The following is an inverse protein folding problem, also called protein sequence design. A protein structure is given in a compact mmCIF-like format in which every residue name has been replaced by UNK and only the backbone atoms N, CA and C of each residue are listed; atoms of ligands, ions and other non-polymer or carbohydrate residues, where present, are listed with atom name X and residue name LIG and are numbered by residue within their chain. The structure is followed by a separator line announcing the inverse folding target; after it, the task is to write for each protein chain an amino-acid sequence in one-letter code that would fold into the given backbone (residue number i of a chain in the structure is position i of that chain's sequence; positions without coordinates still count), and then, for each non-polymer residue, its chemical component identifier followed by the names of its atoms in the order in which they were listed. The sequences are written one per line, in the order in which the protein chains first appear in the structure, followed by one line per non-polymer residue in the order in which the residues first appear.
data_IF_206239668721
#
_entry.id   IF_206239668721
#
_cell.length_a   1.000
_cell.length_b   1.000
_cell.length_c   1.000
_cell.angle_alpha   90.00
_cell.angle_beta   90.00
_cell.angle_gamma   90.00
#
_symmetry.space_group_name_H-M   'P 1'
#
loop_
_entity.id
_entity.type
_entity.pdbx_description
1 polymer ?
#
# COMPACT_ATOMS: atom_id res chain seq x y z
N UNK A 1 -15.31 2.76 -12.54
CA UNK A 1 -15.30 2.40 -11.30
C UNK A 1 -14.52 3.43 -10.41
N UNK A 2 -13.52 4.29 -10.66
CA UNK A 2 -13.01 5.46 -10.01
C UNK A 2 -14.56 6.58 -9.52
N UNK A 3 -14.59 6.73 -10.47
CA UNK A 3 -15.99 8.42 -10.65
C UNK A 3 -17.60 7.20 -9.79
N UNK A 4 -17.58 6.02 -9.86
CA UNK A 4 -18.62 5.27 -9.65
C UNK A 4 -18.28 4.71 -7.84
N UNK A 5 -17.31 5.16 -7.13
CA UNK A 5 -16.91 4.84 -6.02
C UNK A 5 -17.31 3.49 -5.53
N UNK A 6 -16.50 2.62 -6.65
CA UNK A 6 -16.54 1.31 -6.98
C UNK A 6 -14.92 0.22 -6.25
N UNK A 7 -13.98 0.82 -5.94
CA UNK A 7 -12.69 1.02 -5.57
C UNK A 7 -12.63 1.16 -3.65
N UNK A 8 -12.02 0.17 -3.28
CA UNK A 8 -11.46 0.20 -1.79
C UNK A 8 -11.10 1.78 -1.77
N UNK A 9 -9.80 1.50 -2.53
CA UNK A 9 -8.59 2.76 -2.55
C UNK A 9 -8.62 2.71 -3.95
N UNK A 10 -7.57 3.71 -4.31
CA UNK A 10 -7.00 3.78 -5.43
C UNK A 10 -5.97 4.71 -5.39
N UNK A 11 -4.68 4.44 -6.49
CA UNK A 11 -3.76 5.63 -6.73
C UNK A 11 -3.06 5.60 -7.64
N UNK A 12 -2.48 6.79 -8.48
CA UNK A 12 -1.90 6.82 -9.35
C UNK A 12 -0.40 7.03 -8.91
N UNK A 13 0.55 5.74 -9.68
CA UNK A 13 1.60 5.87 -9.14
C UNK A 13 2.68 6.03 -10.95
N UNK A 14 3.44 6.68 -10.72
CA UNK A 14 4.31 6.90 -11.85
C UNK A 14 3.58 7.04 -13.01
N UNK A 15 1.95 7.93 -13.24
CA UNK A 15 0.95 7.89 -14.06
C UNK A 15 0.29 6.50 -14.83
N UNK A 16 0.19 5.23 -13.75
CA UNK A 16 -0.41 4.45 -14.35
C UNK A 16 -2.00 4.41 -12.68
N UNK A 17 -2.93 4.14 -13.26
CA UNK A 17 -3.98 4.17 -12.03
C UNK A 17 -3.75 2.39 -11.78
N UNK A 18 -3.90 2.44 -10.19
CA UNK A 18 -3.84 0.90 -9.33
C UNK A 18 -5.21 1.21 -8.46
N UNK A 19 -5.99 0.05 -8.01
CA UNK A 19 -6.59 0.49 -7.35
C UNK A 19 -7.78 -0.75 -6.95
N UNK A 20 -7.93 -1.25 -5.26
CA UNK A 20 -8.63 -2.64 -4.95
C UNK A 20 -10.16 -2.28 -5.19
N UNK A 21 -10.83 -3.16 -6.31
CA UNK A 21 -12.05 -3.66 -6.41
C UNK A 21 -12.97 -3.47 -4.79
N UNK A 22 -13.88 -3.01 -4.69
CA UNK A 22 -14.44 -2.52 -3.24
C UNK A 22 -15.47 -4.26 -2.79
N UNK A 23 -15.91 -4.53 -3.93
CA UNK A 23 -17.26 -5.54 -3.95
C UNK A 23 -16.65 -7.19 -3.88
N UNK A 24 -15.41 -7.44 -4.63
CA UNK A 24 -14.97 -8.81 -4.19
C UNK A 24 -14.11 -9.08 -3.10
N UNK A 25 -13.72 -7.72 -2.12
CA UNK A 25 -13.29 -7.68 -0.89
C UNK A 25 -14.78 -7.72 0.62
N UNK A 26 -16.00 -7.09 0.15
CA UNK A 26 -16.64 -7.36 0.45
C UNK A 26 -17.25 -8.61 0.53
N UNK A 27 -17.79 -8.92 -0.83
CA UNK A 27 -18.19 -10.65 -0.41
C UNK A 27 -17.36 -11.88 0.15
N UNK A 28 -15.96 -11.30 0.00
CA UNK A 28 -15.03 -12.32 0.72
C UNK A 28 -15.10 -12.60 2.46
N UNK A 29 -15.45 -10.81 2.66
CA UNK A 29 -15.75 -10.51 4.25
C UNK A 29 -17.05 -11.10 4.77
N UNK A 30 -17.37 -10.65 4.14
CA UNK A 30 -19.45 -11.23 4.60
C UNK A 30 -19.55 -13.00 4.26
N UNK A 31 -18.58 -13.58 3.53
CA UNK A 31 -18.84 -15.32 3.99
C UNK A 31 -17.14 -15.67 4.60
N UNK A 32 -16.71 -14.96 5.65
CA UNK A 32 -16.17 -14.96 6.48
C UNK A 32 -14.30 -15.49 6.24
N UNK A 33 -14.12 -15.13 4.78
CA UNK A 33 -13.07 -15.63 4.43
C UNK A 33 -12.11 -14.01 4.50
N UNK A 34 -10.88 -14.53 5.36
CA UNK A 34 -10.09 -13.41 5.53
C UNK A 34 -9.19 -13.26 3.59
N UNK A 35 -9.09 -11.81 3.78
CA UNK A 35 -8.08 -11.20 2.52
C UNK A 35 -7.09 -10.46 2.77
N UNK A 36 -6.26 -10.84 2.10
CA UNK A 36 -4.71 -9.85 2.50
C UNK A 36 -5.03 -9.20 0.89
N UNK A 37 -4.39 -7.91 1.31
CA UNK A 37 -4.48 -7.10 0.45
C UNK A 37 -2.73 -6.40 0.34
N UNK A 38 -2.46 -6.27 -0.99
CA UNK A 38 -0.95 -5.73 -0.97
C UNK A 38 -1.11 -4.52 -1.56
N UNK A 39 -0.66 -3.57 -0.81
CA UNK A 39 -0.57 -1.74 -0.85
C UNK A 39 0.51 -1.20 -0.14
N UNK A 40 0.61 0.01 -1.26
CA UNK A 40 1.12 0.57 -0.86
C UNK A 40 0.73 1.79 0.78
N UNK A 41 2.02 2.25 1.26
CA UNK A 41 1.39 3.27 2.47
C UNK A 41 0.34 4.00 2.81
N UNK A 42 -0.29 4.68 1.14
CA UNK A 42 -0.97 5.41 0.89
C UNK A 42 -2.91 4.63 1.05
N UNK A 43 -2.19 3.82 0.08
CA UNK A 43 -3.43 2.52 0.08
C UNK A 43 -3.70 2.17 1.15
N UNK A 44 -2.14 1.17 2.13
CA UNK A 44 -3.18 1.05 3.58
C UNK A 44 -3.91 1.97 4.15
N UNK A 45 -3.49 3.49 4.57
CA UNK A 45 -4.09 4.76 5.18
C UNK A 45 -5.40 4.77 4.69
N UNK A 46 -6.18 4.53 3.38
CA UNK A 46 -7.12 4.76 2.73
C UNK A 46 -8.02 3.46 3.63
N UNK A 47 -7.75 2.27 3.25
CA UNK A 47 -8.30 0.68 3.50
C UNK A 47 -8.53 1.26 5.36
N UNK A 48 -7.52 1.60 6.34
CA UNK A 48 -7.40 2.08 7.79
C UNK A 48 -9.18 2.85 7.98
N UNK A 49 -8.98 4.19 6.87
CA UNK A 49 -10.13 5.46 7.20
C UNK A 49 -11.63 5.24 6.63
N UNK A 50 -11.61 3.48 6.13
CA UNK A 50 -13.04 2.99 5.62
C UNK A 50 -12.96 1.56 6.86
N UNK A 51 -11.73 1.10 6.85
CA UNK A 51 -11.80 -0.27 7.62
C UNK A 51 -11.22 -0.31 8.73
N UNK A 52 -11.41 0.65 10.09
CA UNK A 52 -10.92 0.36 11.49
C UNK A 52 -10.26 -0.51 12.26
N UNK A 53 -10.76 -1.57 11.91
CA UNK A 53 -10.66 -2.72 12.33
C UNK A 53 -9.42 -3.92 11.39
N UNK A 54 -9.30 -3.17 10.04
CA UNK A 54 -8.26 -3.94 9.18
C UNK A 54 -6.73 -4.01 10.01
N UNK A 55 -6.36 -5.12 9.82
CA UNK A 55 -4.59 -4.82 10.38
C UNK A 55 -3.54 -4.77 9.56
N UNK A 56 -3.34 -3.51 10.07
CA UNK A 56 -1.95 -2.86 9.02
C UNK A 56 -0.27 -3.35 9.12
N UNK A 57 0.08 -4.21 8.18
CA UNK A 57 1.43 -4.87 8.57
C UNK A 57 2.24 -3.84 7.73
N UNK A 58 3.27 -3.55 8.03
CA UNK A 58 4.07 -3.16 7.07
C UNK A 58 5.54 -4.11 7.10
N UNK A 59 6.38 -4.13 6.08
CA UNK A 59 6.82 -5.40 5.16
C UNK A 59 8.33 -4.44 5.40
N UNK A 60 9.15 -4.05 5.94
CA UNK A 60 10.28 -3.15 5.79
C UNK A 60 11.70 -3.74 5.21
N UNK A 61 12.61 -3.81 4.53
CA UNK A 61 13.65 -4.70 4.21
C UNK A 61 14.42 -4.10 5.53
N UNK A 62 15.31 -5.22 5.54
CA UNK A 62 16.65 -5.15 6.61
C UNK A 62 17.34 -3.89 6.89
N UNK A 63 17.68 -3.14 5.59
CA UNK A 63 18.47 -1.68 5.31
C UNK A 63 18.25 -1.46 4.01
N UNK A 64 18.46 -0.14 4.05
CA UNK A 64 18.13 0.40 2.33
C UNK A 64 19.24 -0.08 1.42
N UNK A 65 20.45 -0.45 1.49
CA UNK A 65 21.52 -0.84 0.85
C UNK A 65 20.59 -2.36 0.37
N UNK A 66 20.27 -3.15 1.21
CA UNK A 66 19.54 -4.36 0.94
C UNK A 66 18.05 -4.21 -0.23
N UNK A 67 17.65 -3.16 0.27
CA UNK A 67 16.76 -2.45 -0.90
C UNK A 67 17.39 -2.36 -1.86
N UNK A 68 18.67 -1.52 -2.23
CA UNK A 68 18.23 -1.04 -3.59
C UNK A 68 18.94 -2.36 -4.34
N UNK A 69 20.22 -3.51 -3.45
CA UNK A 69 20.77 -4.51 -3.85
C UNK A 69 19.47 -5.18 -4.78
N UNK A 70 17.97 -5.59 -4.53
CA UNK A 70 16.91 -6.22 -4.85
C UNK A 70 16.27 -5.54 -5.27
N UNK A 71 16.11 -4.12 -5.77
CA UNK A 71 15.38 -3.23 -6.67
C UNK A 71 16.86 -3.71 -7.86
N UNK A 72 18.21 -3.36 -7.87
CA UNK A 72 19.05 -3.45 -9.04
C UNK A 72 18.85 -4.88 -9.69
N UNK A 73 18.82 -5.97 -8.78
CA UNK A 73 18.99 -7.49 -9.26
C UNK A 73 17.43 -7.86 -9.68
N UNK A 74 16.56 -7.19 -10.18
CA UNK A 74 15.49 -7.13 -10.76
C UNK A 74 15.37 -6.79 -12.41
N UNK A 75 16.66 -6.19 -12.36
CA UNK A 75 17.45 -5.65 -14.03
C UNK A 75 16.02 -4.74 -14.79
N UNK A 76 15.08 -4.19 -14.23
CA UNK A 76 13.88 -3.80 -14.74
C UNK A 76 14.11 -1.77 -14.33
N UNK A 77 14.71 -1.51 -13.59
CA UNK A 77 14.85 -0.08 -13.26
C UNK A 77 15.78 0.78 -14.05
N UNK A 78 15.36 2.14 -14.79
CA UNK A 78 16.43 2.80 -14.85
C UNK A 78 17.18 3.44 -13.34
N UNK A 79 18.48 4.01 -13.67
CA UNK A 79 19.03 4.56 -12.45
C UNK A 79 17.98 5.65 -11.87
N UNK A 80 17.32 6.63 -13.31
CA UNK A 80 16.65 7.70 -12.18
C UNK A 80 15.13 6.77 -11.64
N UNK A 81 14.92 5.70 -12.37
CA UNK A 81 13.54 5.15 -11.62
C UNK A 81 14.18 4.62 -9.88
N UNK A 82 15.18 3.41 -9.94
CA UNK A 82 15.88 3.55 -9.24
C UNK A 82 16.15 4.45 -7.45
N UNK A 83 16.21 5.63 -8.19
CA UNK A 83 16.22 6.70 -7.02
C UNK A 83 14.76 7.19 -6.84
N UNK A 84 14.30 7.23 -7.82
CA UNK A 84 12.76 7.85 -6.84
C UNK A 84 11.94 6.45 -6.26
N UNK A 85 12.53 5.31 -6.62
CA UNK A 85 11.94 3.88 -6.00
C UNK A 85 12.58 4.19 -4.43
N UNK A 86 13.49 4.61 -4.42
CA UNK A 86 14.21 4.61 -2.90
C UNK A 86 14.04 5.70 -2.15
N UNK A 87 13.86 7.07 -2.67
CA UNK A 87 13.36 8.17 -2.04
C UNK A 87 11.25 7.90 -1.85
N UNK A 88 10.98 7.24 -2.28
CA UNK A 88 9.86 6.92 -1.68
C UNK A 88 9.44 5.55 -0.79
N UNK A 89 10.27 4.61 -0.62
CA UNK A 89 10.30 3.60 0.66
C UNK A 89 11.04 4.57 1.60
N UNK A 90 12.16 5.70 1.36
CA UNK A 90 12.45 6.18 2.56
C UNK A 90 11.00 7.07 3.48
N UNK A 91 10.69 7.89 2.09
CA UNK A 91 8.91 8.10 2.93
C UNK A 91 8.03 7.17 3.39
N UNK A 92 7.67 6.45 3.15
CA UNK A 92 7.08 5.31 3.56
C UNK A 92 7.29 4.57 5.03
N UNK A 93 9.04 4.23 4.91
CA UNK A 93 9.29 4.28 6.55
C UNK A 93 9.41 5.14 7.77
N UNK A 94 9.54 6.35 7.03
CA UNK A 94 9.27 7.06 7.98
C UNK A 94 7.69 7.49 8.89
N UNK A 95 6.62 6.68 8.09
CA UNK A 95 5.41 6.41 8.15
C UNK A 95 5.07 5.28 8.85
N UNK A 96 6.11 4.54 9.46
CA UNK A 96 5.96 2.91 10.39
C UNK A 96 5.02 3.28 11.35
N UNK A 97 5.15 3.88 12.28
CA UNK A 97 4.09 4.00 13.35
C UNK A 97 2.51 4.01 12.96
N UNK A 98 2.07 4.24 12.17
CA UNK A 98 0.97 3.97 11.39
C UNK A 98 0.25 2.44 11.07
N UNK A 99 1.58 1.65 11.81
CA UNK A 99 1.16 0.61 11.14
C UNK A 99 0.84 -0.60 12.42
N UNK A 100 0.36 -1.89 12.34
CA UNK A 100 0.42 -1.93 14.01
C UNK A 100 0.92 -3.42 14.02
N UNK A 101 1.90 -3.82 12.78
CA UNK A 101 3.11 -4.75 12.79
C UNK A 101 3.84 -4.09 11.76
N UNK A 102 5.20 -4.38 12.70
CA UNK A 102 6.56 -4.24 11.34
C UNK A 102 6.97 -5.46 11.62
N UNK A 103 7.27 -6.18 10.34
CA UNK A 103 7.86 -7.22 9.71
C UNK A 103 9.27 -6.98 8.85
N UNK A 104 10.10 -7.10 9.44
CA UNK A 104 11.43 -7.11 8.56
C UNK A 104 11.54 -8.16 7.59
N UNK A 105 11.54 -8.12 6.46
CA UNK A 105 11.36 -9.02 5.39
C UNK A 105 12.87 -9.04 4.82
N UNK A 106 13.78 -9.75 5.92
CA UNK A 106 15.29 -10.32 5.50
C UNK A 106 15.32 -11.81 4.53
N UNK A 107 14.34 -12.80 5.14
CA UNK A 107 13.74 -13.66 4.68
C UNK A 107 11.89 -14.18 4.33
N UNK A 108 11.75 -14.32 3.50
CA UNK A 108 10.70 -14.27 2.70
C UNK A 108 9.89 -15.27 3.23
N UNK A 109 10.37 -16.24 3.45
CA UNK A 109 9.73 -17.43 4.19
C UNK A 109 9.20 -17.34 5.70
N UNK A 110 10.30 -16.93 6.53
CA UNK A 110 10.03 -15.97 7.97
C UNK A 110 8.74 -15.16 7.56
N UNK A 111 8.89 -13.85 6.84
CA UNK A 111 8.34 -12.91 6.98
C UNK A 111 6.64 -13.59 6.22
N UNK A 112 6.59 -14.58 5.46
CA UNK A 112 5.37 -14.78 5.42
C UNK A 112 4.44 -15.76 6.10
N UNK A 113 5.87 -16.65 7.21
CA UNK A 113 4.80 -17.38 8.27
C UNK A 113 4.68 -16.41 9.70
N UNK A 114 5.17 -15.06 9.61
CA UNK A 114 4.70 -14.25 10.13
C UNK A 114 3.53 -13.65 10.36
N UNK A 115 3.42 -13.33 9.15
CA UNK A 115 2.02 -12.83 8.55
C UNK A 115 1.16 -13.73 8.55
N UNK A 116 1.53 -14.88 8.14
CA UNK A 116 0.44 -16.23 8.65
C UNK A 116 -0.21 -16.08 9.97
N UNK A 117 1.05 -16.03 10.59
CA UNK A 117 0.67 -16.21 12.40
C UNK A 117 -0.50 -15.17 12.70
N UNK A 118 -0.03 -13.70 12.25
CA UNK A 118 -0.78 -12.63 12.32
C UNK A 118 -2.23 -12.76 11.86
N UNK A 119 -2.60 -13.35 10.69
CA UNK A 119 -4.01 -13.56 10.25
C UNK A 119 -4.71 -14.52 11.43
N UNK A 120 -4.32 -15.56 11.76
CA UNK A 120 -4.72 -16.78 12.55
C UNK A 120 -5.03 -16.08 13.96
N UNK A 121 -4.15 -15.18 14.21
CA UNK A 121 -4.42 -14.41 15.58
C UNK A 121 -5.58 -13.11 15.47
N UNK A 122 -5.28 -12.62 14.47
CA UNK A 122 -6.59 -11.70 14.26
C UNK A 122 -8.08 -12.30 14.27
N UNK A 123 -8.89 -11.56 15.18
CA UNK A 123 -10.90 -11.80 14.91
C UNK A 123 -11.19 -11.47 13.67
N UNK A 124 -11.92 -12.13 13.36
CA UNK A 124 -12.70 -11.92 11.79
C UNK A 124 -13.57 -10.43 12.06
N UNK A 125 -13.00 -9.97 10.96
CA UNK A 125 -13.70 -8.41 10.55
C UNK A 125 -14.90 -8.40 10.02
N UNK A 126 -15.92 -8.01 10.67
CA UNK A 126 -17.04 -7.76 10.14
C UNK A 126 -17.14 -6.83 8.94
N UNK A 127 -18.11 -7.49 7.92
CA UNK A 127 -17.79 -6.63 6.88
C UNK A 127 -17.77 -5.28 6.30
N UNK A 128 -16.93 -4.78 5.09
CA UNK A 128 -16.96 -3.45 4.99
C UNK A 128 -18.44 -2.87 4.79
N UNK A 129 -18.38 -1.36 5.69
CA UNK A 129 -19.91 -0.69 5.42
C UNK A 129 -20.64 -0.20 3.76
N UNK A 130 -21.32 -0.52 3.78
CA UNK A 130 -22.22 -0.07 2.47
C UNK A 130 -21.69 0.30 1.21
N UNK A 131 -22.06 1.59 2.17
CA UNK A 131 -20.91 2.99 1.18
C UNK A 131 -19.25 3.52 1.63
N UNK A 132 -18.23 3.01 1.45
CA UNK A 132 -17.12 3.50 1.67
C UNK A 132 -16.94 4.05 0.39
N UNK A 133 -17.06 5.92 0.92
CA UNK A 133 -16.13 6.87 -0.35
C UNK A 133 -15.17 6.68 -0.59
N UNK A 134 -15.19 6.30 -2.09
CA UNK A 134 -13.99 6.72 -2.64
C UNK A 134 -13.46 7.84 -2.23
N UNK A 135 -11.81 7.43 -1.85
CA UNK A 135 -10.75 8.80 -1.30
C UNK A 135 -10.51 9.12 -2.49
N UNK A 136 -10.22 10.51 -2.95
CA UNK A 136 -9.46 10.78 -4.35
C UNK A 136 -7.74 11.01 -3.06
N UNK A 137 -6.89 10.30 -3.56
CA UNK A 137 -5.38 10.88 -3.43
C UNK A 137 -5.27 12.51 -3.72
N UNK A 138 -4.76 13.29 -2.57
CA UNK A 138 -4.36 14.74 -2.69
C UNK A 138 -3.11 14.55 -3.92
N UNK A 139 -3.09 14.64 -5.20
CA UNK A 139 -2.38 14.50 -6.53
C UNK A 139 -1.33 15.86 -5.29
N UNK A 140 -0.27 16.00 -5.06
CA UNK A 140 1.04 16.99 -4.89
C UNK A 140 1.78 17.25 -6.27
N UNK A 141 0.18 18.12 -6.78
CA UNK A 141 0.78 18.72 -7.97
C UNK A 141 2.08 19.85 -8.00
N UNK A 142 3.47 19.37 -7.77
CA UNK A 142 4.16 20.23 -7.66
C UNK A 142 4.68 21.11 -9.41
N UNK A 143 4.69 22.07 -9.26
CA UNK A 143 4.23 23.08 -10.11
C UNK A 143 5.80 23.16 -11.03
N UNK A 144 5.07 23.15 -12.09
CA UNK A 144 5.69 23.10 -13.17
C UNK A 144 5.19 25.19 -13.82
N UNK A 145 6.65 25.86 -13.03
CA UNK A 145 6.45 27.15 -13.36
C UNK A 145 7.22 27.81 -14.61
N UNK A 146 6.00 27.44 -15.90
CA UNK A 146 7.00 27.93 -17.16
C UNK A 146 7.49 29.29 -17.30
N UNK A 147 9.18 29.62 -16.88
CA UNK A 147 9.67 30.26 -17.01
C UNK A 147 9.17 31.13 -18.88
N UNK A 148 8.25 32.38 -18.48
CA UNK A 148 7.97 33.22 -19.77
C UNK A 148 9.32 33.64 -20.01
N UNK A 149 9.78 34.11 -21.18
CA UNK A 149 10.45 35.92 -21.52
C UNK A 149 10.06 36.33 -22.27
N UNK A 150 10.27 37.64 -22.34
CA UNK A 150 9.89 38.57 -23.36
C UNK A 150 10.78 38.47 -24.90
#
# INVERSE_FOLDING_TARGET
MIEAGELLEWEEIFGHRSGTPAEPVRRALGAGIDILLELDVTGARHVRAVMPRAVLILLEPPTMEELERRLRSRGTETEEGLARRLAKADRELEQREAFDVVIVNDDAERAADEVAAIIDASPQVDGLPEAAPGHQAEGTAEGEKGSSKP
#
